data_IF_835752279342
#
_entry.id   IF_835752279342
#
_cell.length_a   1.000
_cell.length_b   1.000
_cell.length_c   1.000
_cell.angle_alpha   90.00
_cell.angle_beta   90.00
_cell.angle_gamma   90.00
#
_symmetry.space_group_name_H-M   'P 1'
#
loop_
_entity.id
_entity.type
_entity.pdbx_description
1 polymer ?
#
# COMPACT_ATOMS: atom_id res chain seq x y z
N UNK A 1 -5.31 -17.56 -4.26
CA UNK A 1 -4.53 -15.75 -4.17
C UNK A 1 -5.08 -15.38 -3.08
N UNK A 2 -4.75 -14.56 -2.13
CA UNK A 2 -5.57 -13.52 -1.00
C UNK A 2 -4.93 -12.10 -1.18
N UNK A 3 -5.72 -11.25 -1.00
CA UNK A 3 -5.16 -9.84 -0.54
C UNK A 3 -5.69 -9.39 0.91
N UNK A 4 -4.63 -9.59 1.43
CA UNK A 4 -4.88 -9.22 3.01
C UNK A 4 -5.26 -7.88 3.15
N UNK A 5 -5.11 -6.83 2.24
CA UNK A 5 -5.33 -5.63 2.27
C UNK A 5 -5.22 -4.50 3.66
N UNK A 6 -3.75 -4.91 4.49
CA UNK A 6 -3.47 -4.76 5.73
C UNK A 6 -3.91 -3.35 6.08
N UNK A 7 -3.13 -2.52 5.37
CA UNK A 7 -3.43 -0.89 5.08
C UNK A 7 -4.70 -0.36 5.57
N UNK A 8 -5.70 -0.61 5.13
CA UNK A 8 -7.05 -0.19 4.83
C UNK A 8 -7.75 -0.95 6.32
N UNK A 9 -7.23 -2.49 6.97
CA UNK A 9 -7.47 -2.55 8.38
C UNK A 9 -6.81 -1.27 9.41
N UNK A 10 -5.16 -1.58 8.89
CA UNK A 10 -4.52 -1.09 9.92
C UNK A 10 -5.17 0.52 10.34
N UNK A 11 -5.06 1.53 9.14
CA UNK A 11 -5.82 2.51 8.98
C UNK A 11 -6.98 2.99 9.84
N UNK A 12 -8.43 2.08 9.33
CA UNK A 12 -9.65 2.45 9.62
C UNK A 12 -9.64 1.46 11.25
N UNK A 13 -9.21 0.81 11.32
CA UNK A 13 -8.84 0.25 13.15
C UNK A 13 -8.06 1.08 13.62
N UNK A 14 -7.49 1.35 13.69
CA UNK A 14 -6.15 2.50 14.31
C UNK A 14 -6.26 4.11 14.19
N UNK A 15 -6.87 4.35 13.23
CA UNK A 15 -6.88 5.92 12.63
C UNK A 15 -7.22 7.03 14.05
N UNK A 16 -7.87 6.38 15.09
CA UNK A 16 -8.54 7.57 15.78
C UNK A 16 -7.55 7.42 17.28
N UNK A 17 -6.55 6.54 16.94
CA UNK A 17 -5.09 6.37 18.07
C UNK A 17 -3.64 6.41 18.02
N UNK A 18 -3.50 6.02 16.64
CA UNK A 18 -2.47 5.97 16.26
C UNK A 18 -2.31 7.39 15.10
N UNK A 19 -0.92 8.48 15.78
CA UNK A 19 -0.53 9.41 14.89
C UNK A 19 0.11 9.15 13.72
N UNK A 20 0.72 8.11 13.03
CA UNK A 20 1.52 7.55 12.32
C UNK A 20 0.31 7.21 11.16
N UNK A 21 -0.68 7.54 11.46
CA UNK A 21 -2.16 6.74 10.31
C UNK A 21 -2.56 8.56 10.10
N UNK A 22 -2.93 9.52 11.18
CA UNK A 22 -3.69 10.41 11.14
C UNK A 22 -2.93 11.20 10.79
N UNK A 23 -1.93 11.46 11.19
CA UNK A 23 -0.66 12.59 10.70
C UNK A 23 0.02 12.44 9.56
N UNK A 24 -0.05 11.27 9.09
CA UNK A 24 0.92 10.79 8.16
C UNK A 24 1.33 12.00 7.01
N UNK A 25 2.44 12.22 6.42
CA UNK A 25 2.74 13.42 5.38
C UNK A 25 1.87 13.04 3.79
N UNK A 26 1.56 11.69 3.28
CA UNK A 26 1.22 11.65 2.38
C UNK A 26 -0.35 11.88 2.38
N UNK A 27 -1.53 11.79 3.47
CA UNK A 27 -2.18 12.70 3.34
C UNK A 27 -2.72 13.71 3.15
N UNK A 28 -1.23 14.63 2.86
CA UNK A 28 -1.77 15.86 2.42
C UNK A 28 -1.97 16.13 0.98
N UNK A 29 -1.10 14.90 0.26
CA UNK A 29 -1.46 14.88 -1.55
C UNK A 29 -2.55 14.68 -1.94
N UNK A 30 -3.81 14.40 -0.67
CA UNK A 30 -5.59 14.21 -1.03
C UNK A 30 -6.19 15.51 -1.29
N UNK A 31 -7.03 15.58 -2.05
CA UNK A 31 -8.24 16.40 -2.12
C UNK A 31 -8.56 16.91 -0.44
N UNK A 32 -9.29 18.55 -0.92
CA UNK A 32 -9.21 18.78 0.87
C UNK A 32 -10.81 18.12 1.13
N UNK A 33 -11.44 18.30 0.10
CA UNK A 33 -13.10 17.60 0.51
C UNK A 33 -12.49 16.06 0.70
N UNK A 34 -11.66 15.23 0.49
CA UNK A 34 -11.69 13.90 0.38
C UNK A 34 -11.14 13.96 2.41
N UNK A 35 -9.86 14.57 2.70
CA UNK A 35 -9.61 14.74 4.10
C UNK A 35 -10.54 15.14 5.02
N UNK A 36 -11.71 16.14 4.46
CA UNK A 36 -12.57 16.54 5.42
C UNK A 36 -13.76 15.29 5.86
N UNK A 37 -13.84 14.48 4.64
CA UNK A 37 -14.55 12.85 5.10
C UNK A 37 -13.80 12.14 5.75
N UNK A 38 -12.66 12.08 5.78
CA UNK A 38 -11.90 11.39 6.46
C UNK A 38 -11.79 11.76 7.82
N UNK A 39 -11.71 13.01 7.86
CA UNK A 39 -11.52 13.47 9.75
C UNK A 39 -12.73 13.42 10.24
N UNK A 40 -13.81 13.44 9.02
CA UNK A 40 -14.93 13.65 10.19
C UNK A 40 -15.62 11.38 10.27
N UNK A 41 -15.38 11.03 9.66
CA UNK A 41 -14.74 9.50 10.25
C UNK A 41 -13.91 9.04 11.16
N UNK A 42 -13.18 9.97 11.37
CA UNK A 42 -12.44 9.59 12.51
C UNK A 42 -13.12 9.99 13.80
N UNK A 43 -13.07 11.60 13.77
CA UNK A 43 -14.03 12.32 15.00
C UNK A 43 -15.49 11.40 15.07
N UNK A 44 -16.09 11.16 14.34
CA UNK A 44 -16.94 10.17 14.40
C UNK A 44 -16.78 9.04 15.53
N UNK A 45 -15.65 8.39 15.84
CA UNK A 45 -16.08 7.59 16.27
C UNK A 45 -15.91 7.09 17.65
N UNK A 46 -16.12 7.91 18.85
CA UNK A 46 -15.86 8.05 20.07
C UNK A 46 -15.35 7.08 20.97
N UNK A 47 -14.64 6.31 20.57
CA UNK A 47 -13.97 4.96 21.12
C UNK A 47 -13.26 5.22 21.95
N UNK A 48 -13.90 4.13 23.53
CA UNK A 48 -13.26 4.08 24.85
C UNK A 48 -11.86 3.45 24.49
N UNK A 49 -10.61 3.73 25.87
CA UNK A 49 -9.18 2.78 26.43
C UNK A 49 -10.01 1.47 25.55
N UNK A 50 -10.76 0.78 26.13
CA UNK A 50 -10.59 -0.64 25.80
C UNK A 50 -10.96 -0.89 24.71
N UNK A 51 -12.03 -0.40 24.06
CA UNK A 51 -12.11 -0.59 22.54
C UNK A 51 -11.12 -0.05 21.29
N UNK A 52 -10.30 0.87 22.23
CA UNK A 52 -9.32 0.90 21.03
C UNK A 52 -7.87 -0.18 21.19
N UNK A 53 -7.69 -0.72 22.45
CA UNK A 53 -6.96 -1.88 22.42
C UNK A 53 -7.31 -3.46 22.02
N UNK A 54 -8.42 -3.49 22.30
CA UNK A 54 -9.46 -4.83 21.36
C UNK A 54 -8.98 -4.81 19.67
N UNK A 55 -9.19 -3.51 19.54
CA UNK A 55 -8.72 -3.18 18.00
C UNK A 55 -7.22 -3.62 17.66
N UNK A 56 -6.22 -3.04 18.76
CA UNK A 56 -4.82 -2.95 18.65
C UNK A 56 -4.83 -4.46 18.10
N UNK A 57 -5.17 -5.51 18.94
CA UNK A 57 -5.31 -6.97 19.20
C UNK A 57 -5.79 -7.06 17.72
N UNK A 58 -6.86 -6.99 17.40
CA UNK A 58 -7.55 -7.49 16.10
C UNK A 58 -6.43 -7.29 14.74
N UNK A 59 -6.29 -6.13 14.59
CA UNK A 59 -5.22 -6.24 13.97
C UNK A 59 -3.96 -6.81 13.84
N UNK A 60 -3.53 -7.27 15.21
CA UNK A 60 -2.35 -7.98 14.90
C UNK A 60 -2.72 -9.18 14.81
N UNK A 61 -3.95 -9.90 14.41
CA UNK A 61 -4.76 -11.12 14.36
C UNK A 61 -4.36 -11.19 12.65
N UNK A 62 -4.80 -10.01 11.79
CA UNK A 62 -4.63 -9.46 10.72
C UNK A 62 -3.26 -9.85 9.78
N UNK A 63 -2.33 -9.43 10.91
CA UNK A 63 -1.12 -9.37 10.27
C UNK A 63 -0.67 -10.88 11.14
N UNK A 64 -0.87 -11.50 11.50
CA UNK A 64 -0.38 -13.13 11.75
C UNK A 64 -1.39 -13.64 10.65
N UNK A 65 -2.42 -13.69 10.36
CA UNK A 65 -2.99 -14.65 9.79
C UNK A 65 -2.03 -14.51 8.29
N UNK A 66 -1.93 -13.59 8.12
CA UNK A 66 -1.29 -13.17 6.96
C UNK A 66 -0.11 -14.02 6.47
N UNK A 67 0.83 -13.94 7.24
CA UNK A 67 2.23 -14.31 8.12
C UNK A 67 1.78 -16.27 7.74
N UNK A 68 0.69 -16.47 8.26
CA UNK A 68 0.61 -17.86 8.08
C UNK A 68 0.13 -18.24 6.85
N UNK A 69 -0.47 -17.59 6.14
CA UNK A 69 -0.94 -17.67 4.96
C UNK A 69 -0.17 -18.36 3.82
N UNK A 70 1.24 -17.03 4.20
CA UNK A 70 2.29 -16.59 3.44
C UNK A 70 3.21 -17.84 3.75
N UNK A 71 3.32 -18.59 4.99
CA UNK A 71 4.23 -20.00 5.23
C UNK A 71 3.66 -20.85 4.55
N UNK A 72 2.24 -21.01 4.41
CA UNK A 72 1.56 -21.72 4.28
C UNK A 72 1.72 -22.17 2.41
N UNK A 73 2.23 -21.30 1.61
CA UNK A 73 2.64 -21.09 0.29
C UNK A 73 1.41 -20.92 -0.35
N UNK A 74 0.57 -19.95 0.42
CA UNK A 74 -0.49 -19.32 -0.22
C UNK A 74 -0.05 -17.69 -1.06
N UNK A 75 -0.05 -17.70 -2.18
CA UNK A 75 0.25 -16.57 -2.98
C UNK A 75 -0.53 -15.48 -2.41
N UNK A 76 0.16 -14.31 -2.09
CA UNK A 76 -0.18 -12.96 -1.82
C UNK A 76 -0.65 -12.42 -2.91
N UNK A 77 -1.53 -11.30 -2.89
CA UNK A 77 -1.60 -10.15 -3.55
C UNK A 77 -1.65 -8.99 -2.75
N UNK A 78 -1.13 -7.67 -3.54
CA UNK A 78 -1.08 -6.14 -2.25
C UNK A 78 -2.31 -5.34 -3.09
N UNK A 79 -3.13 -5.13 -2.61
CA UNK A 79 -4.37 -4.19 -2.16
C UNK A 79 -4.03 -3.38 -1.17
N UNK A 80 -4.70 -2.23 -1.23
CA UNK A 80 -5.18 -1.05 -0.48
C UNK A 80 -6.74 -0.74 -0.25
N UNK A 81 -7.67 -1.11 -0.55
CA UNK A 81 -8.77 -0.21 -0.82
C UNK A 81 -8.77 1.36 -0.69
N UNK A 82 -7.42 2.09 -1.63
CA UNK A 82 -7.48 3.33 -2.05
C UNK A 82 -8.54 3.74 -2.19
N UNK A 83 -9.62 4.73 -2.43
CA UNK A 83 -9.23 6.16 -1.18
C UNK A 83 -9.96 5.87 0.42
N UNK A 84 -10.55 4.38 0.70
CA UNK A 84 -10.85 4.47 1.95
C UNK A 84 -9.56 5.31 3.07
N UNK A 85 -10.78 5.53 4.35
CA UNK A 85 -9.95 6.84 5.30
C UNK A 85 -9.04 6.69 5.51
N UNK A 86 -7.86 7.40 5.26
CA UNK A 86 -6.44 7.35 5.20
C UNK A 86 -5.72 6.38 4.69
N UNK A 87 -6.21 5.98 3.71
CA UNK A 87 -5.51 5.17 2.36
C UNK A 87 -5.24 6.17 1.32
N UNK A 88 -4.28 7.22 1.14
CA UNK A 88 -4.37 7.73 0.07
C UNK A 88 -3.71 6.72 -1.44
N UNK A 89 -4.59 7.56 -2.55
CA UNK A 89 -3.87 6.54 -3.61
C UNK A 89 -2.30 6.80 -4.02
N UNK A 90 -1.77 5.53 -4.36
CA UNK A 90 -0.17 5.38 -4.80
C UNK A 90 0.22 5.01 -3.17
N UNK A 91 0.27 6.00 -2.66
CA UNK A 91 1.16 6.31 -1.07
C UNK A 91 0.58 4.82 -0.38
N UNK A 92 -0.25 4.82 -0.28
CA UNK A 92 -1.09 3.65 0.60
C UNK A 92 -0.30 2.36 -0.05
N UNK A 93 -0.13 2.17 -1.18
CA UNK A 93 0.64 0.86 -1.45
C UNK A 93 1.87 0.58 -0.93
N UNK A 94 2.86 1.71 -0.76
CA UNK A 94 4.17 1.71 0.24
C UNK A 94 4.34 1.06 1.27
N UNK A 95 2.89 1.23 1.85
CA UNK A 95 2.13 0.69 3.32
C UNK A 95 2.21 -0.50 3.65
N UNK A 96 1.24 -0.85 2.69
CA UNK A 96 0.74 -2.46 2.49
C UNK A 96 1.96 -3.19 2.13
N UNK A 97 3.02 -3.03 1.48
CA UNK A 97 4.24 -3.85 1.04
C UNK A 97 5.19 -3.55 2.39
N UNK A 98 5.20 -2.65 3.39
CA UNK A 98 5.86 -2.85 4.83
C UNK A 98 5.02 -3.88 5.53
N UNK A 99 3.81 -3.50 5.50
CA UNK A 99 3.08 -4.24 6.57
C UNK A 99 3.14 -5.69 5.85
N UNK A 100 3.28 -6.08 4.57
CA UNK A 100 3.71 -7.69 3.99
C UNK A 100 4.56 -8.04 4.68
N UNK A 101 5.64 -7.18 4.76
CA UNK A 101 6.99 -7.76 4.97
C UNK A 101 6.99 -7.57 6.33
N UNK A 102 6.32 -6.70 7.69
CA UNK A 102 6.06 -7.24 8.71
C UNK A 102 5.38 -8.60 9.33
N UNK A 103 4.74 -8.63 8.66
CA UNK A 103 3.88 -10.09 8.84
C UNK A 103 4.42 -10.90 8.72
N UNK A 104 5.39 -11.25 7.81
CA UNK A 104 6.70 -11.84 7.75
C UNK A 104 7.11 -12.43 6.41
N UNK A 105 6.33 -11.63 5.04
CA UNK A 105 6.82 -11.47 3.90
C UNK A 105 8.43 -11.32 3.82
N UNK A 106 9.33 -11.47 2.76
CA UNK A 106 10.49 -11.15 2.21
C UNK A 106 10.19 -10.17 1.42
N UNK A 107 10.80 -9.00 1.38
CA UNK A 107 11.24 -7.89 0.30
C UNK A 107 10.38 -8.35 -0.89
N UNK A 108 11.21 -9.23 -1.44
CA UNK A 108 11.43 -9.57 -2.96
C UNK A 108 9.68 -10.65 -3.15
N UNK A 109 9.52 -10.92 -1.95
CA UNK A 109 7.94 -11.32 -2.25
C UNK A 109 6.79 -10.68 -2.24
N UNK A 110 7.28 -9.64 -0.92
CA UNK A 110 6.60 -8.22 -1.41
C UNK A 110 5.90 -7.87 -2.37
N UNK A 111 7.05 -7.58 -3.05
CA UNK A 111 7.58 -6.66 -4.15
C UNK A 111 6.48 -7.41 -5.47
N UNK A 112 6.92 -9.44 -5.43
CA UNK A 112 5.90 -10.02 -6.11
C UNK A 112 4.47 -10.16 -6.17
N UNK A 113 3.92 -9.97 -5.15
CA UNK A 113 2.64 -9.47 -4.37
C UNK A 113 1.92 -8.34 -5.12
N UNK A 114 2.81 -7.00 -5.51
CA UNK A 114 2.02 -5.55 -5.98
C UNK A 114 2.37 -5.99 -7.21
N UNK A 115 3.48 -7.08 -7.57
CA UNK A 115 3.62 -6.98 -8.94
C UNK A 115 2.93 -8.25 -10.13
N UNK A 116 4.21 -9.14 -10.06
CA UNK A 116 3.53 -10.32 -10.61
C UNK A 116 2.27 -11.14 -10.53
N UNK A 117 2.16 -11.03 -8.99
CA UNK A 117 0.90 -12.20 -8.58
C UNK A 117 -0.60 -11.36 -9.27
N UNK A 118 0.07 -9.88 -8.92
CA UNK A 118 -1.36 -9.18 -9.07
C UNK A 118 -2.06 -9.59 -10.15
N UNK A 119 -0.61 -9.76 -11.29
CA UNK A 119 -0.94 -9.57 -12.92
C UNK A 119 -1.61 -11.26 -13.02
N UNK A 120 -0.95 -11.62 -12.73
CA UNK A 120 -1.57 -13.47 -12.58
C UNK A 120 -3.06 -13.41 -12.25
N UNK A 121 -3.35 -13.05 -11.49
CA UNK A 121 -4.60 -12.78 -10.70
C UNK A 121 -5.78 -12.11 -11.70
N UNK A 122 -5.52 -11.16 -12.39
CA UNK A 122 -6.00 -10.39 -13.50
C UNK A 122 -5.81 -11.20 -14.69
N UNK A 123 -5.00 -12.04 -15.12
CA UNK A 123 -4.88 -12.41 -16.02
C UNK A 123 -4.03 -12.37 -17.33
N UNK A 124 -3.69 -11.30 -16.74
CA UNK A 124 -2.56 -10.18 -17.57
C UNK A 124 -1.07 -10.52 -17.19
N UNK A 125 -0.46 -11.57 -17.06
CA UNK A 125 0.97 -11.60 -16.65
C UNK A 125 1.61 -12.61 -18.03
N UNK A 126 1.20 -12.00 -18.86
CA UNK A 126 1.26 -12.15 -20.66
C UNK A 126 2.17 -10.84 -20.83
N UNK A 127 1.14 -10.09 -20.57
CA UNK A 127 2.04 -8.33 -20.79
C UNK A 127 2.77 -7.71 -19.69
N UNK A 128 2.27 -7.66 -18.30
CA UNK A 128 2.38 -6.61 -16.84
C UNK A 128 3.20 -7.90 -15.98
N UNK A 129 3.57 -7.29 -15.13
CA UNK A 129 3.87 -8.13 -14.11
C UNK A 129 5.60 -8.43 -13.28
N UNK A 130 6.15 -8.26 -14.78
CA UNK A 130 7.82 -8.65 -14.56
C UNK A 130 8.40 -7.94 -15.88
N UNK A 131 10.01 -8.01 -15.74
CA UNK A 131 10.72 -7.64 -17.14
C UNK A 131 10.96 -8.35 -17.59
N UNK A 132 10.45 -8.37 -18.77
CA UNK A 132 10.33 -9.68 -19.84
C UNK A 132 10.53 -9.03 -21.05
N UNK A 133 10.95 -9.66 -22.34
CA UNK A 133 10.95 -8.81 -24.03
C UNK A 133 9.41 -9.50 -24.56
N UNK A 134 9.07 -8.54 -25.01
CA UNK A 134 7.58 -8.83 -25.67
C UNK A 134 6.10 -7.79 -24.38
N UNK A 135 6.77 -7.30 -23.14
CA UNK A 135 5.71 -7.00 -22.18
C UNK A 135 5.79 -5.94 -22.30
N UNK A 136 4.44 -4.91 -21.88
CA UNK A 136 4.45 -3.64 -21.62
C UNK A 136 5.48 -2.61 -20.87
N UNK A 137 6.47 -2.05 -21.43
CA UNK A 137 7.59 -1.08 -20.72
C UNK A 137 6.93 -0.29 -19.22
N UNK A 138 6.37 -1.01 -18.60
CA UNK A 138 5.73 -0.43 -17.42
C UNK A 138 7.10 -0.51 -15.86
N UNK A 139 7.95 -0.14 -15.81
CA UNK A 139 8.74 -0.13 -14.81
C UNK A 139 8.45 1.70 -13.90
N UNK A 140 9.20 0.70 -12.86
CA UNK A 140 9.74 1.95 -11.41
C UNK A 140 11.25 2.43 -11.56
N UNK A 141 12.00 3.27 -11.24
CA UNK A 141 13.32 3.42 -11.26
C UNK A 141 13.25 3.58 -9.67
N UNK A 142 14.09 3.13 -8.93
CA UNK A 142 14.44 3.30 -8.00
C UNK A 142 16.09 3.87 -7.53
N UNK A 143 15.88 4.59 -6.40
CA UNK A 143 17.52 4.94 -5.99
C UNK A 143 18.47 4.27 -4.79
N UNK A 144 17.78 3.32 -4.37
CA UNK A 144 18.03 2.76 -3.47
C UNK A 144 17.18 1.14 -4.15
N UNK A 145 18.14 -0.22 -3.10
CA UNK A 145 17.56 -1.41 -3.42
C UNK A 145 16.63 -1.52 -2.25
N UNK A 146 15.25 -2.28 -3.25
CA UNK A 146 13.93 -2.25 -2.45
C UNK A 146 13.87 -3.75 -1.32
N UNK A 147 14.99 -4.74 -2.10
CA UNK A 147 15.32 -6.13 -1.51
C UNK A 147 16.05 -6.24 -0.61
N UNK A 148 16.67 -5.11 -0.20
CA UNK A 148 17.46 -4.79 1.12
C UNK A 148 16.51 -4.17 2.15
N UNK A 149 15.66 -2.93 1.79
CA UNK A 149 15.19 -2.74 2.63
C UNK A 149 13.53 -2.01 1.66
N UNK A 150 12.20 -2.85 1.73
CA UNK A 150 10.93 -2.41 1.46
C UNK A 150 10.92 -1.34 1.11
N UNK A 151 11.40 -0.10 2.35
CA UNK A 151 10.83 1.14 2.08
C UNK A 151 11.63 2.09 1.24
N UNK A 152 12.58 1.25 0.57
CA UNK A 152 13.08 2.28 -0.84
C UNK A 152 11.89 2.05 -1.73
N UNK A 153 11.33 1.33 -1.71
CA UNK A 153 10.14 1.50 -3.03
C UNK A 153 9.78 2.51 -2.77
N UNK A 154 9.77 3.81 -1.82
CA UNK A 154 9.40 5.34 -2.08
C UNK A 154 10.85 6.13 -2.19
N UNK A 155 11.68 5.59 -3.07
CA UNK A 155 12.75 6.65 -3.28
C UNK A 155 12.75 6.04 -4.98
N UNK A 156 11.46 6.71 -5.46
CA UNK A 156 11.09 6.64 -7.13
C UNK A 156 12.03 7.32 -7.87
N UNK A 157 12.68 7.92 -8.75
CA UNK A 157 13.67 8.88 -9.36
C UNK A 157 12.65 8.46 -10.78
N UNK A 158 12.20 7.56 -11.33
CA UNK A 158 11.39 7.61 -12.63
C UNK A 158 10.36 7.08 -12.46
N UNK A 159 9.20 6.94 -13.31
CA UNK A 159 8.35 5.77 -13.68
C UNK A 159 7.83 5.54 -15.22
N UNK A 160 8.61 4.83 -16.03
CA UNK A 160 7.83 4.13 -16.98
C UNK A 160 6.45 3.92 -17.42
N UNK A 161 5.92 4.58 -18.46
CA UNK A 161 4.34 4.10 -18.10
C UNK A 161 4.54 3.77 -19.79
N UNK A 162 3.86 2.62 -20.54
CA UNK A 162 4.21 2.28 -21.96
C UNK A 162 5.41 2.88 -22.92
N UNK A 163 7.07 2.41 -22.19
CA UNK A 163 7.45 3.37 -22.70
C UNK A 163 8.12 4.51 -22.51
N UNK A 164 6.95 5.22 -22.32
CA UNK A 164 6.81 7.07 -21.51
C UNK A 164 7.87 7.31 -20.50
N UNK A 165 8.67 8.19 -20.22
CA UNK A 165 9.88 8.40 -19.23
C UNK A 165 8.71 9.47 -18.54
N UNK A 166 8.05 9.58 -17.59
CA UNK A 166 7.22 10.37 -16.33
C UNK A 166 8.53 10.62 -15.19
N UNK A 167 8.10 12.29 -15.41
CA UNK A 167 9.03 12.21 -13.44
C UNK A 167 7.84 12.60 -12.54
N UNK A 168 8.03 11.77 -11.61
CA UNK A 168 7.76 11.61 -10.69
C UNK A 168 7.24 12.90 -10.04
N UNK A 169 7.86 14.10 -9.47
CA UNK A 169 7.24 15.77 -8.97
C UNK A 169 6.33 16.39 -10.20
N UNK A 170 6.52 15.86 -11.22
CA UNK A 170 5.66 16.29 -12.43
C UNK A 170 4.35 15.81 -12.22
N UNK A 171 4.45 14.25 -12.25
CA UNK A 171 3.13 13.73 -11.90
C UNK A 171 2.17 14.22 -10.61
N UNK A 172 3.16 14.55 -9.74
CA UNK A 172 2.35 14.85 -8.45
C UNK A 172 1.94 16.35 -8.25
N UNK A 173 2.64 17.02 -9.04
CA UNK A 173 1.65 18.81 -9.13
C UNK A 173 0.77 19.21 -9.97
N UNK A 174 0.75 17.69 -10.94
CA UNK A 174 -0.43 18.03 -11.80
C UNK A 174 -1.96 17.22 -11.11
N UNK A 175 -1.63 16.71 -10.01
CA UNK A 175 -3.00 16.62 -9.42
C UNK A 175 -3.42 17.66 -8.80
N UNK A 176 -4.95 17.95 -8.58
CA UNK A 176 -4.75 19.23 -8.30
C UNK A 176 -5.19 19.40 -7.02
N UNK A 177 -4.49 20.21 -6.29
CA UNK A 177 -4.71 20.18 -4.85
C UNK A 177 -6.01 21.17 -4.19
N UNK A 178 -7.06 21.21 -4.74
CA UNK A 178 -8.12 22.44 -4.51
C UNK A 178 -9.25 21.30 -4.63
#
# INVERSE_FOLDING_TARGET
>A
MVDPTLTVFKNMLLLSDLEEVNRHTDNGHMPERLRMYWDSYRLGQGLSQATRERRRQEFQKYQELTGVLFRAGVPLLAGTDAPEPYCPPGFALHQELELLVEAGLTPVAALQAATINNARSLKQDKHLGSIEAGKLADLIILDADPTADIRNTRKVVHVVRGGIVCDPQTLLKAVPAR
#
